data_IF_353332714623
#
_entry.id   IF_353332714623
#
_cell.length_a   1.000
_cell.length_b   1.000
_cell.length_c   1.000
_cell.angle_alpha   90.00
_cell.angle_beta   90.00
_cell.angle_gamma   90.00
#
_symmetry.space_group_name_H-M   'P 1'
#
loop_
_entity.id
_entity.type
_entity.pdbx_description
1 polymer ?
#
# COMPACT_ATOMS: atom_id res chain seq x y z
N UNK A 1 9.69 8.22 -28.73
CA UNK A 1 8.55 7.20 -28.07
C UNK A 1 8.06 7.59 -26.45
N UNK A 2 6.39 7.41 -26.30
CA UNK A 2 6.01 8.00 -25.42
C UNK A 2 6.17 7.13 -24.20
N UNK A 3 6.86 8.10 -23.16
CA UNK A 3 7.12 7.46 -21.75
C UNK A 3 5.36 6.70 -21.20
N UNK A 4 5.45 5.74 -21.17
CA UNK A 4 4.06 4.99 -20.31
C UNK A 4 4.47 5.69 -19.16
N UNK A 5 4.32 6.40 -18.43
CA UNK A 5 3.97 6.33 -16.88
C UNK A 5 2.91 6.70 -16.68
N UNK A 6 2.06 5.68 -15.84
CA UNK A 6 0.65 6.03 -15.40
C UNK A 6 0.27 7.50 -15.35
N UNK A 7 -0.57 8.30 -15.76
CA UNK A 7 -1.33 9.42 -15.96
C UNK A 7 -1.47 9.93 -14.36
N UNK A 8 -2.20 8.76 -13.96
CA UNK A 8 -2.81 8.99 -12.70
C UNK A 8 -2.30 7.56 -11.78
N UNK A 9 -2.25 7.95 -10.06
CA UNK A 9 -2.21 7.05 -9.41
C UNK A 9 -3.57 6.24 -9.69
N UNK A 10 -4.45 6.64 -10.13
CA UNK A 10 -6.07 6.13 -9.90
C UNK A 10 -5.74 4.87 -11.25
N UNK A 11 -4.66 4.92 -12.56
CA UNK A 11 -4.56 4.10 -13.32
C UNK A 11 -3.64 3.21 -12.86
N UNK A 12 -2.82 3.43 -11.53
CA UNK A 12 -1.59 2.62 -10.97
C UNK A 12 -2.94 1.76 -10.50
N UNK A 13 -3.63 2.75 -9.69
CA UNK A 13 -4.46 1.37 -8.83
C UNK A 13 -5.21 0.33 -9.56
N UNK A 14 -5.37 0.64 -10.76
CA UNK A 14 -6.31 -0.33 -11.66
C UNK A 14 -5.58 -1.76 -12.20
N UNK A 15 -4.13 -1.66 -12.03
CA UNK A 15 -3.64 -3.06 -12.25
C UNK A 15 -3.07 -3.36 -11.04
N UNK A 16 -3.42 -2.96 -9.66
CA UNK A 16 -3.39 -3.56 -8.34
C UNK A 16 -4.20 -5.09 -9.08
N UNK A 17 -3.82 -6.10 -8.29
CA UNK A 17 -4.47 -7.19 -7.88
C UNK A 17 -4.26 -8.18 -6.57
N UNK A 18 -5.37 -8.69 -5.98
CA UNK A 18 -5.05 -10.01 -5.30
C UNK A 18 -4.64 -8.87 -3.93
N UNK A 19 -3.62 -9.08 -3.66
CA UNK A 19 -3.19 -8.39 -1.93
C UNK A 19 -2.51 -7.19 -1.83
N UNK A 20 -2.47 -7.02 -2.83
CA UNK A 20 -1.89 -5.64 -3.31
C UNK A 20 -2.91 -4.38 -3.45
N UNK A 21 -4.12 -4.91 -3.87
CA UNK A 21 -5.25 -4.09 -4.32
C UNK A 21 -6.06 -3.92 -2.84
N UNK A 22 -5.98 -5.12 -2.32
CA UNK A 22 -6.53 -4.60 -0.92
C UNK A 22 -5.76 -3.96 0.16
N UNK A 23 -4.82 -4.27 0.60
CA UNK A 23 -3.57 -3.23 0.80
C UNK A 23 -3.93 -2.04 0.78
N UNK A 24 -4.07 -1.40 -0.49
CA UNK A 24 -4.00 -0.09 -0.87
C UNK A 24 -5.67 0.67 -0.88
N UNK A 25 -6.88 -0.44 -0.99
CA UNK A 25 -8.12 0.08 -0.71
C UNK A 25 -8.17 0.27 0.78
N UNK A 26 -7.66 -0.75 1.24
CA UNK A 26 -7.66 -0.72 3.17
C UNK A 26 -6.92 0.70 3.49
N UNK A 27 -5.79 1.34 2.93
CA UNK A 27 -5.37 2.58 3.46
C UNK A 27 -5.95 3.69 3.14
N UNK A 28 -6.67 3.32 1.49
CA UNK A 28 -7.04 4.48 1.26
C UNK A 28 -8.55 4.69 1.88
N UNK A 29 -8.85 3.61 2.51
CA UNK A 29 -10.42 4.23 2.99
C UNK A 29 -9.66 4.74 4.58
N UNK A 30 -8.90 4.19 5.39
CA UNK A 30 -8.84 4.73 6.94
C UNK A 30 -7.92 5.87 6.81
N UNK A 31 -7.48 6.00 5.20
CA UNK A 31 -6.31 7.21 5.27
C UNK A 31 -5.12 6.72 6.12
N UNK A 32 -5.03 5.55 7.05
CA UNK A 32 -3.35 5.67 7.93
C UNK A 32 -3.93 4.33 8.58
N UNK A 33 -3.32 2.95 8.36
CA UNK A 33 -3.22 1.95 9.18
C UNK A 33 -1.57 1.40 9.35
N UNK A 34 -1.85 1.22 10.61
CA UNK A 34 -0.55 -0.02 11.02
C UNK A 34 -0.19 -1.04 10.25
N UNK A 35 0.81 -1.26 10.09
CA UNK A 35 1.09 -2.37 9.15
C UNK A 35 0.72 -3.93 9.70
N UNK A 36 0.94 -4.53 11.48
CA UNK A 36 0.28 -4.79 12.03
C UNK A 36 -1.39 -5.29 12.26
N UNK A 37 -1.76 -3.69 12.01
CA UNK A 37 -3.43 -3.57 11.85
C UNK A 37 -3.81 -4.28 10.53
N UNK A 38 -3.34 -4.18 8.97
CA UNK A 38 -3.33 -4.69 8.08
C UNK A 38 -2.97 -6.16 7.76
N UNK A 39 -2.29 -6.81 8.42
CA UNK A 39 -2.27 -8.01 8.56
C UNK A 39 -2.91 -8.39 9.22
N UNK A 40 -3.76 -8.30 10.60
CA UNK A 40 -5.14 -9.01 11.37
C UNK A 40 -6.29 -8.51 10.31
N UNK A 41 -6.63 -7.26 9.87
CA UNK A 41 -8.17 -7.02 9.03
C UNK A 41 -7.73 -8.04 7.70
N UNK A 42 -6.73 -7.82 7.37
CA UNK A 42 -6.44 -9.26 6.11
C UNK A 42 -6.45 -10.22 6.01
N UNK A 43 -6.37 -10.56 7.09
CA UNK A 43 -6.01 -12.23 7.33
C UNK A 43 -4.86 -12.19 6.35
N UNK A 44 -4.14 -11.28 6.44
CA UNK A 44 -2.07 -11.82 5.78
C UNK A 44 -1.29 -12.19 6.38
N UNK A 45 -0.01 -12.58 6.60
CA UNK A 45 1.17 -13.19 6.78
C UNK A 45 1.59 -11.91 6.48
N UNK A 46 2.69 -11.75 7.38
CA UNK A 46 3.88 -10.28 7.51
C UNK A 46 4.41 -10.50 6.41
N UNK A 47 5.01 -11.56 5.49
CA UNK A 47 5.31 -11.63 4.37
C UNK A 47 4.89 -11.04 2.80
N UNK A 48 3.25 -11.61 3.46
CA UNK A 48 2.54 -11.09 1.83
C UNK A 48 2.28 -9.74 2.26
N UNK A 49 1.93 -8.90 3.63
CA UNK A 49 1.64 -7.50 3.28
C UNK A 49 3.22 -6.62 2.91
N UNK A 50 4.41 -7.12 3.22
CA UNK A 50 5.48 -6.61 3.07
C UNK A 50 5.79 -7.19 1.61
N UNK A 51 5.55 -7.51 0.80
CA UNK A 51 5.64 -8.28 -0.57
C UNK A 51 4.31 -7.14 -1.39
N UNK A 52 3.57 -6.98 -1.14
CA UNK A 52 2.53 -5.84 -1.61
C UNK A 52 2.79 -4.58 -1.24
N UNK A 53 3.62 -4.09 0.02
CA UNK A 53 3.51 -3.02 0.02
C UNK A 53 5.22 -2.57 -0.96
N UNK A 54 6.49 -3.58 -0.50
CA UNK A 54 7.20 -3.12 -1.71
C UNK A 54 6.71 -2.64 -3.52
N UNK A 55 5.80 -3.69 -3.78
CA UNK A 55 4.79 -2.87 -5.05
C UNK A 55 4.65 -1.70 -4.69
N UNK A 56 3.72 -1.52 -3.85
CA UNK A 56 2.82 -0.12 -3.93
C UNK A 56 3.60 1.23 -3.64
N UNK A 57 4.74 1.02 -2.86
CA UNK A 57 6.06 1.45 -2.97
C UNK A 57 6.52 2.06 -4.16
N UNK A 58 7.17 0.87 -4.40
CA UNK A 58 7.26 1.01 -6.20
C UNK A 58 6.87 2.31 -7.29
N UNK A 59 5.29 1.91 -7.27
CA UNK A 59 4.67 2.33 -8.35
C UNK A 59 3.88 4.34 -7.57
N UNK A 60 4.64 4.35 -6.04
CA UNK A 60 4.35 5.66 -5.59
C UNK A 60 2.69 5.94 -5.20
N UNK A 61 2.54 4.53 -4.52
CA UNK A 61 1.14 4.86 -4.49
C UNK A 61 0.74 4.28 -2.56
N UNK A 62 1.80 3.79 -1.73
CA UNK A 62 2.29 4.06 -0.55
C UNK A 62 3.33 4.21 -0.19
N UNK A 63 2.90 5.02 1.24
CA UNK A 63 4.53 5.51 1.46
C UNK A 63 4.83 4.85 3.60
N UNK A 64 5.43 4.07 3.69
CA UNK A 64 5.85 4.20 4.94
C UNK A 64 6.14 5.26 6.18
N UNK A 65 5.02 5.84 6.85
CA UNK A 65 5.92 6.74 7.80
C UNK A 65 5.95 5.85 9.55
N UNK A 66 7.01 6.47 9.80
CA UNK A 66 7.62 5.78 10.92
C UNK A 66 6.63 7.43 12.27
N UNK A 67 5.68 6.26 12.96
CA UNK A 67 5.13 6.58 13.90
C UNK A 67 6.07 7.00 15.22
N UNK A 68 5.54 8.01 16.18
CA UNK A 68 6.07 8.22 17.44
C UNK A 68 6.00 7.50 18.29
N UNK A 69 5.43 6.72 18.36
CA UNK A 69 5.13 5.38 19.07
C UNK A 69 6.10 4.12 18.88
N UNK A 70 7.01 4.31 18.13
CA UNK A 70 8.09 3.25 17.68
C UNK A 70 7.81 2.36 16.72
N UNK A 71 6.35 2.41 15.95
CA UNK A 71 5.71 1.84 14.54
C UNK A 71 5.82 2.19 13.58
N UNK A 72 5.26 1.38 12.34
CA UNK A 72 5.41 1.43 11.24
C UNK A 72 3.80 1.90 10.47
N UNK A 73 3.31 3.17 10.07
CA UNK A 73 2.23 3.14 9.38
C UNK A 73 2.36 3.39 7.91
N UNK A 74 1.41 2.77 7.08
CA UNK A 74 0.94 2.92 5.42
C UNK A 74 0.07 3.80 5.63
N UNK A 75 0.18 5.10 4.78
CA UNK A 75 -0.26 6.03 4.55
C UNK A 75 -0.21 5.93 2.72
N UNK A 76 -1.30 6.82 1.98
CA UNK A 76 -1.38 7.34 0.34
C UNK A 76 -0.21 8.31 0.05
N UNK A 77 0.86 8.30 -0.81
CA UNK A 77 1.29 9.16 -1.00
C UNK A 77 0.71 10.54 -1.24
#
# INVERSE_FOLDING_TARGET
>A
MATSGFSSRADAAKTLRGVEKALYELVGDKGKVRSREAEKILGLSEEEIKRAFSVLRHMELLRAAKNPSGGVDLIPF
#
